data_IF_478530754256
#
_entry.id   IF_478530754256
#
_cell.length_a   1.000
_cell.length_b   1.000
_cell.length_c   1.000
_cell.angle_alpha   90.00
_cell.angle_beta   90.00
_cell.angle_gamma   90.00
#
_symmetry.space_group_name_H-M   'P 1'
#
loop_
_entity.id
_entity.type
_entity.pdbx_description
1 polymer ?
#
# COMPACT_ATOMS: atom_id res chain seq x y z
N UNK A 1 -25.44 -23.74 6.13
CA UNK A 1 -25.10 -23.90 7.50
C UNK A 1 -23.37 -23.19 8.24
N UNK A 2 -22.79 -23.62 7.13
CA UNK A 2 -20.73 -23.71 7.24
C UNK A 2 -20.92 -22.19 7.44
N UNK A 3 -21.66 -21.05 7.37
CA UNK A 3 -21.38 -19.48 7.25
C UNK A 3 -22.08 -19.16 8.42
N UNK A 4 -22.66 -19.53 9.33
CA UNK A 4 -23.00 -18.73 10.60
C UNK A 4 -22.01 -19.16 11.62
N UNK A 5 -20.89 -20.38 11.90
CA UNK A 5 -20.18 -20.62 12.37
C UNK A 5 -18.76 -19.55 12.36
N UNK A 6 -19.05 -19.34 11.17
CA UNK A 6 -17.71 -18.21 10.78
C UNK A 6 -17.62 -17.21 10.88
N UNK A 7 -19.30 -16.36 10.69
CA UNK A 7 -19.99 -15.42 11.16
C UNK A 7 -19.55 -14.81 13.25
N UNK A 8 -20.01 -16.00 14.17
CA UNK A 8 -19.88 -16.05 15.26
C UNK A 8 -18.48 -16.49 15.79
N UNK A 9 -17.68 -17.18 15.17
CA UNK A 9 -15.95 -16.57 15.89
C UNK A 9 -15.45 -15.71 15.19
N UNK A 10 -15.63 -14.82 14.32
CA UNK A 10 -15.09 -13.78 14.03
C UNK A 10 -15.47 -12.76 14.61
N UNK A 11 -16.85 -12.70 15.37
CA UNK A 11 -18.14 -11.47 16.40
C UNK A 11 -16.88 -11.88 18.10
N UNK A 12 -16.58 -13.45 18.29
CA UNK A 12 -16.29 -13.70 19.52
C UNK A 12 -14.48 -13.40 19.38
N UNK A 13 -13.82 -13.86 18.29
CA UNK A 13 -12.45 -12.78 18.03
C UNK A 13 -12.63 -11.42 18.25
N UNK A 14 -13.45 -10.68 17.93
CA UNK A 14 -13.69 -8.95 17.98
C UNK A 14 -13.77 -8.46 19.27
N UNK A 15 -14.40 -9.40 20.10
CA UNK A 15 -14.81 -8.83 21.40
C UNK A 15 -13.65 -9.61 22.44
N UNK A 16 -13.11 -10.46 22.02
CA UNK A 16 -11.62 -10.54 22.50
C UNK A 16 -10.76 -9.64 22.89
N UNK A 17 -10.67 -9.44 21.06
CA UNK A 17 -9.59 -7.97 21.02
C UNK A 17 -10.18 -7.01 21.24
N UNK A 18 -11.36 -6.43 21.90
CA UNK A 18 -11.86 -5.77 22.41
C UNK A 18 -11.29 -5.33 23.84
N UNK A 19 -11.19 -6.32 24.14
CA UNK A 19 -10.82 -6.33 26.15
C UNK A 19 -9.05 -6.21 26.28
N UNK A 20 -8.36 -6.79 24.97
CA UNK A 20 -6.99 -6.48 24.91
C UNK A 20 -6.57 -5.79 24.42
N UNK A 21 -7.28 -5.05 23.80
CA UNK A 21 -7.11 -3.48 22.95
C UNK A 21 -8.26 -2.70 22.74
N UNK A 22 -8.91 -2.31 23.53
CA UNK A 22 -9.83 -1.43 23.05
C UNK A 22 -9.76 -0.35 22.09
N UNK A 23 -8.86 0.12 21.58
CA UNK A 23 -8.30 1.18 20.57
C UNK A 23 -8.48 0.41 19.14
N UNK A 24 -7.77 -0.91 19.18
CA UNK A 24 -7.75 -1.51 18.24
C UNK A 24 -8.75 -2.15 17.70
N UNK A 25 -9.82 -2.80 19.11
CA UNK A 25 -11.33 -2.86 18.61
C UNK A 25 -12.08 -2.17 18.18
N UNK A 26 -12.23 -1.05 18.46
CA UNK A 26 -13.04 0.52 17.86
C UNK A 26 -12.15 0.42 16.21
N UNK A 27 -11.19 0.46 15.49
CA UNK A 27 -11.08 0.51 14.89
C UNK A 27 -11.31 -0.27 13.65
N UNK A 28 -11.24 -2.01 14.07
CA UNK A 28 -11.90 -3.28 13.48
C UNK A 28 -13.53 -2.94 13.05
N UNK A 29 -14.04 -2.68 14.54
CA UNK A 29 -15.85 -1.99 14.35
C UNK A 29 -15.85 -1.02 13.27
N UNK A 30 -15.11 0.26 13.53
CA UNK A 30 -14.96 1.12 12.25
C UNK A 30 -14.62 0.47 10.78
N UNK A 31 -13.49 0.05 11.06
CA UNK A 31 -13.25 -0.20 9.30
C UNK A 31 -14.60 -1.31 8.83
N UNK A 32 -15.02 -2.14 9.72
CA UNK A 32 -15.89 -3.22 9.43
C UNK A 32 -17.36 -2.31 8.76
N UNK A 33 -17.57 -1.31 9.56
CA UNK A 33 -18.68 -0.68 9.45
C UNK A 33 -18.71 0.28 7.68
N UNK A 34 -17.00 0.81 7.73
CA UNK A 34 -16.70 1.41 6.10
C UNK A 34 -16.94 0.42 4.87
N UNK A 35 -16.58 -0.68 5.07
CA UNK A 35 -17.03 -2.00 4.02
C UNK A 35 -18.13 -2.05 4.49
N UNK A 36 -19.41 -2.07 4.73
CA UNK A 36 -20.76 -2.56 4.75
C UNK A 36 -21.38 -0.99 3.87
N UNK A 37 -20.81 -0.10 4.62
CA UNK A 37 -21.43 1.23 3.81
C UNK A 37 -20.54 1.36 2.99
N UNK A 38 -19.79 1.11 1.78
CA UNK A 38 -19.33 1.33 1.01
C UNK A 38 -19.54 0.08 -0.22
N UNK A 39 -20.49 -0.63 0.06
CA UNK A 39 -20.85 -1.37 -0.61
C UNK A 39 -21.98 -1.39 -2.21
N UNK A 40 -22.60 -0.14 -2.08
CA UNK A 40 -23.13 0.39 -3.32
C UNK A 40 -22.56 1.81 -3.90
N UNK A 41 -20.97 1.29 -3.56
CA UNK A 41 -20.23 2.69 -4.23
C UNK A 41 -20.11 1.88 -5.48
N UNK A 42 -20.30 2.62 -6.75
CA UNK A 42 -20.10 2.47 -7.98
C UNK A 42 -18.61 1.71 -8.71
N UNK A 43 -18.53 1.07 -9.05
CA UNK A 43 -17.13 0.27 -9.37
C UNK A 43 -16.18 1.64 -10.66
N UNK A 44 -15.63 2.52 -9.95
CA UNK A 44 -14.82 3.53 -10.71
C UNK A 44 -14.41 2.97 -11.66
N UNK A 45 -14.35 2.01 -12.23
CA UNK A 45 -13.68 1.26 -13.66
C UNK A 45 -13.68 2.00 -15.04
N UNK A 46 -14.37 2.45 -14.97
CA UNK A 46 -15.06 3.59 -15.88
C UNK A 46 -14.32 4.99 -16.03
N UNK A 47 -14.42 5.43 -14.74
CA UNK A 47 -13.18 6.63 -14.72
C UNK A 47 -12.23 6.90 -14.68
N UNK A 48 -11.28 5.58 -15.33
CA UNK A 48 -9.98 5.65 -15.48
C UNK A 48 -9.62 5.12 -16.84
N UNK A 49 -8.40 5.78 -17.39
CA UNK A 49 -7.89 5.12 -18.32
C UNK A 49 -6.24 4.87 -18.20
N UNK A 50 -6.36 3.49 -18.06
CA UNK A 50 -5.27 3.68 -18.11
C UNK A 50 -3.85 3.32 -19.22
N UNK A 51 -2.78 3.98 -18.66
CA UNK A 51 -1.54 3.76 -19.71
C UNK A 51 -1.34 2.69 -20.84
N UNK A 52 -0.64 2.70 -22.17
CA UNK A 52 -0.47 1.68 -22.59
C UNK A 52 1.14 1.16 -22.05
N UNK A 53 1.93 2.02 -22.08
CA UNK A 53 2.92 2.41 -21.37
C UNK A 53 3.31 2.60 -20.47
N UNK A 54 2.93 1.93 -19.14
CA UNK A 54 2.97 2.34 -17.87
C UNK A 54 4.49 2.32 -17.34
N UNK A 55 5.29 1.25 -17.40
CA UNK A 55 6.77 1.69 -16.99
C UNK A 55 7.37 3.00 -17.76
N UNK A 56 7.62 2.91 -18.81
CA UNK A 56 7.55 4.36 -19.80
C UNK A 56 7.44 5.40 -19.01
N UNK A 57 6.06 5.70 -19.02
CA UNK A 57 5.38 6.91 -18.67
C UNK A 57 5.92 7.10 -17.44
N UNK A 58 6.01 6.38 -16.12
CA UNK A 58 6.35 6.73 -14.81
C UNK A 58 7.85 6.97 -14.99
N UNK A 59 8.31 6.66 -16.03
CA UNK A 59 10.10 7.29 -15.91
C UNK A 59 9.59 8.10 -16.20
N UNK A 60 8.98 8.92 -17.50
CA UNK A 60 8.74 10.06 -17.68
C UNK A 60 8.47 11.03 -16.72
N UNK A 61 7.46 10.34 -15.30
CA UNK A 61 7.13 11.48 -14.74
C UNK A 61 8.00 11.61 -13.32
N UNK A 62 9.19 10.48 -13.22
CA UNK A 62 10.30 10.22 -12.54
C UNK A 62 11.11 11.87 -12.79
N UNK A 63 11.17 11.80 -13.97
CA UNK A 63 12.24 12.43 -14.57
C UNK A 63 13.37 11.46 -14.91
N UNK A 64 13.18 10.03 -14.65
CA UNK A 64 14.10 9.01 -15.30
C UNK A 64 14.53 8.18 -17.07
N UNK A 65 15.26 8.00 -16.99
CA UNK A 65 15.80 7.45 -18.75
C UNK A 65 14.87 6.19 -18.44
N UNK A 66 14.87 5.40 -19.52
CA UNK A 66 13.87 4.42 -20.19
C UNK A 66 14.89 3.78 -21.73
N UNK A 67 14.97 2.79 -21.01
CA UNK A 67 14.52 1.50 -20.20
C UNK A 67 15.04 1.51 -19.00
N UNK A 68 14.58 1.26 -18.02
CA UNK A 68 14.94 1.26 -16.29
C UNK A 68 16.31 0.60 -15.80
N UNK A 69 17.02 1.42 -15.73
CA UNK A 69 18.77 0.66 -15.31
C UNK A 69 18.57 -0.19 -14.01
N UNK A 70 17.57 -0.56 -13.45
CA UNK A 70 17.42 -0.85 -12.61
C UNK A 70 16.36 -2.38 -12.55
N UNK A 71 15.18 -2.61 -13.63
CA UNK A 71 14.88 -3.77 -14.27
C UNK A 71 15.93 -5.56 -13.98
N UNK A 72 16.81 -5.60 -14.20
CA UNK A 72 17.22 -6.67 -13.88
C UNK A 72 17.33 -6.81 -12.52
N UNK A 73 17.25 -5.80 -11.41
CA UNK A 73 18.05 -6.04 -9.89
C UNK A 73 16.04 -6.52 -9.58
N UNK A 74 15.17 -6.05 -9.96
CA UNK A 74 13.97 -6.13 -9.90
C UNK A 74 13.60 -7.04 -9.97
N UNK A 75 13.33 -7.51 -10.99
CA UNK A 75 13.11 -9.12 -11.70
C UNK A 75 13.94 -10.02 -10.56
N UNK A 76 15.44 -9.93 -10.73
CA UNK A 76 15.73 -10.67 -9.29
C UNK A 76 15.11 -10.67 -8.15
N UNK A 77 15.17 -9.58 -7.55
CA UNK A 77 14.60 -9.29 -6.45
C UNK A 77 12.83 -10.31 -5.94
N UNK A 78 11.81 -9.69 -7.18
CA UNK A 78 10.89 -10.42 -7.36
C UNK A 78 10.53 -11.66 -7.09
N UNK A 79 11.34 -12.45 -8.11
CA UNK A 79 11.54 -13.85 -8.14
C UNK A 79 12.17 -14.34 -6.93
N UNK A 80 13.09 -13.48 -6.40
CA UNK A 80 13.18 -14.01 -4.95
C UNK A 80 11.87 -13.97 -3.52
N UNK A 81 11.59 -13.01 -3.41
CA UNK A 81 10.21 -13.01 -3.18
C UNK A 81 9.11 -13.48 -3.18
N UNK A 82 8.55 -14.15 -3.81
CA UNK A 82 8.11 -15.29 -4.71
C UNK A 82 8.67 -16.69 -4.03
N UNK A 83 9.48 -16.93 -4.16
CA UNK A 83 10.06 -18.08 -3.97
C UNK A 83 10.18 -18.24 -2.41
N UNK A 84 10.67 -17.25 -1.84
CA UNK A 84 10.41 -17.18 0.09
C UNK A 84 9.21 -17.70 0.51
N UNK A 85 8.09 -16.82 -0.15
CA UNK A 85 6.86 -16.57 0.46
C UNK A 85 6.18 -18.15 0.07
N UNK A 86 6.35 -18.78 -0.99
CA UNK A 86 6.03 -20.56 -0.97
C UNK A 86 6.93 -21.00 -0.54
N UNK A 87 8.38 -21.05 0.02
CA UNK A 87 8.68 -21.60 0.83
C UNK A 87 8.35 -21.79 2.25
N UNK A 88 7.97 -20.61 2.62
CA UNK A 88 7.01 -20.96 3.80
C UNK A 88 5.64 -21.59 3.48
N UNK A 89 5.27 -22.02 3.08
CA UNK A 89 3.71 -22.84 2.67
C UNK A 89 3.01 -21.86 2.50
N UNK A 90 2.88 -20.68 2.30
CA UNK A 90 1.58 -19.92 2.01
C UNK A 90 2.32 -19.59 0.41
N UNK A 91 1.09 -19.92 -0.62
CA UNK A 91 1.23 -19.74 -1.76
C UNK A 91 1.07 -18.50 -2.32
N UNK A 92 2.16 -18.18 -3.22
CA UNK A 92 2.04 -16.68 -3.52
C UNK A 92 0.63 -16.36 -4.40
N UNK A 93 0.51 -15.40 -4.24
CA UNK A 93 -1.03 -14.42 -5.10
C UNK A 93 -1.88 -15.11 -4.50
N UNK A 94 -1.80 -15.00 -2.90
CA UNK A 94 -3.53 -14.65 -1.76
C UNK A 94 -3.74 -13.33 -2.43
N UNK A 95 -5.12 -13.15 -1.97
CA UNK A 95 -5.84 -12.42 -1.88
C UNK A 95 -5.30 -10.88 -1.49
N UNK A 96 -4.55 -10.93 -0.75
CA UNK A 96 -4.04 -9.56 0.55
C UNK A 96 -2.10 -9.65 -0.50
N UNK A 97 -1.56 -10.14 -1.26
CA UNK A 97 -0.20 -9.71 -1.75
C UNK A 97 -0.33 -8.67 -2.73
N UNK A 98 0.40 -8.09 -2.94
CA UNK A 98 0.43 -6.96 -4.13
C UNK A 98 0.95 -7.47 -5.50
N UNK A 99 0.45 -6.85 -6.13
CA UNK A 99 1.28 -7.78 -7.34
C UNK A 99 2.17 -7.04 -8.32
N UNK A 100 2.67 -7.47 -9.21
CA UNK A 100 4.07 -7.32 -9.68
C UNK A 100 4.05 -5.66 -10.50
N UNK A 101 2.99 -5.29 -10.73
CA UNK A 101 3.17 -4.12 -11.86
C UNK A 101 3.08 -3.08 -10.43
N UNK A 102 2.44 -3.04 -9.09
CA UNK A 102 2.50 -2.19 -8.27
C UNK A 102 4.03 -2.30 -7.38
N UNK A 103 4.52 -3.71 -7.71
CA UNK A 103 5.67 -3.61 -6.74
C UNK A 103 6.73 -2.78 -7.38
N UNK A 104 7.07 -3.26 -9.02
CA UNK A 104 7.72 -2.48 -9.62
C UNK A 104 8.25 -1.02 -9.90
N UNK A 105 6.42 -0.68 -10.10
CA UNK A 105 6.30 0.88 -9.41
C UNK A 105 6.72 1.61 -8.30
N UNK A 106 6.50 0.95 -6.99
CA UNK A 106 7.12 1.35 -5.84
C UNK A 106 8.98 1.01 -5.86
N UNK A 107 9.14 -0.04 -6.28
CA UNK A 107 10.78 -0.17 -6.68
C UNK A 107 11.09 0.75 -7.59
N UNK A 108 10.90 1.40 -8.71
CA UNK A 108 10.84 2.90 -9.50
C UNK A 108 10.91 3.85 -8.48
N UNK A 109 9.49 3.89 -8.41
CA UNK A 109 9.72 5.45 -7.30
C UNK A 109 10.95 5.71 -6.22
N UNK A 110 11.25 4.14 -5.40
CA UNK A 110 12.22 3.85 -4.40
C UNK A 110 14.15 4.52 -5.13
N UNK A 111 13.59 3.87 -6.26
CA UNK A 111 15.55 3.75 -6.96
C UNK A 111 15.92 5.16 -7.15
N UNK A 112 14.17 5.57 -8.00
CA UNK A 112 15.26 6.82 -9.02
C UNK A 112 14.78 8.21 -7.65
N UNK A 113 13.98 8.24 -7.05
CA UNK A 113 13.51 9.37 -5.97
C UNK A 113 14.69 9.55 -4.95
N UNK A 114 15.50 8.23 -4.48
CA UNK A 114 16.53 8.28 -3.71
C UNK A 114 15.61 8.76 -2.52
N UNK A 115 14.39 8.00 -1.71
CA UNK A 115 13.98 8.65 -0.88
C UNK A 115 14.57 9.02 0.88
N UNK A 116 14.25 9.69 1.32
CA UNK A 116 14.35 9.81 2.50
C UNK A 116 13.36 8.95 3.66
N UNK A 117 12.20 9.57 2.98
CA UNK A 117 10.81 8.75 4.06
C UNK A 117 9.89 8.37 3.01
N UNK A 118 9.91 7.32 3.47
CA UNK A 118 8.78 6.34 2.51
C UNK A 118 7.72 6.10 3.67
N UNK A 119 6.29 6.79 3.81
CA UNK A 119 4.93 6.46 4.36
C UNK A 119 4.14 4.96 3.59
N UNK A 120 3.82 3.81 4.55
CA UNK A 120 2.78 2.82 3.42
C UNK A 120 1.89 2.67 4.67
N UNK A 121 0.61 3.22 3.91
CA UNK A 121 -0.43 2.32 4.72
C UNK A 121 -0.94 0.91 4.56
N UNK A 122 -0.97 -0.13 5.01
CA UNK A 122 -1.58 -1.88 4.27
C UNK A 122 0.02 -2.25 4.45
N UNK A 123 0.16 -3.33 4.99
CA UNK A 123 1.37 -4.19 4.82
C UNK A 123 1.18 -5.76 4.10
N UNK A 124 0.11 -6.23 4.74
CA UNK A 124 -0.53 -7.14 4.72
C UNK A 124 0.69 -8.81 5.30
N UNK A 125 1.66 -9.55 4.06
CA UNK A 125 1.98 -10.21 4.51
C UNK A 125 3.29 -9.24 4.01
N UNK A 126 3.39 -8.02 4.20
CA UNK A 126 5.02 -7.26 3.30
C UNK A 126 5.28 -7.30 2.30
N UNK A 127 5.12 -7.59 0.73
CA UNK A 127 5.20 -7.67 -0.28
C UNK A 127 6.04 -6.37 -0.57
N UNK A 128 5.20 -5.64 -0.77
CA UNK A 128 5.74 -4.05 -1.06
C UNK A 128 6.43 -3.01 0.19
N UNK A 129 6.66 -3.66 1.11
CA UNK A 129 7.18 -3.39 2.08
C UNK A 129 8.79 -3.92 2.00
N UNK A 130 8.74 -5.12 1.41
CA UNK A 130 9.72 -5.37 1.10
C UNK A 130 10.74 -5.34 0.06
N UNK A 131 9.85 -5.32 -0.91
CA UNK A 131 10.35 -4.03 -2.20
C UNK A 131 10.68 -2.78 -2.21
N UNK A 132 10.09 -1.82 -1.26
CA UNK A 132 10.52 -0.53 -1.03
C UNK A 132 11.68 -0.53 0.03
N UNK A 133 12.02 -1.60 1.18
CA UNK A 133 13.08 -1.58 2.07
C UNK A 133 14.05 -2.45 1.27
N UNK A 134 14.16 -3.29 0.34
CA UNK A 134 15.38 -3.77 -0.88
C UNK A 134 15.87 -2.52 -1.58
N UNK A 135 14.65 -1.73 -2.17
CA UNK A 135 15.30 -0.23 -3.08
C UNK A 135 16.06 0.60 -1.94
N UNK A 136 15.27 0.66 -0.51
CA UNK A 136 15.85 2.12 0.42
C UNK A 136 17.60 1.33 0.24
N UNK A 137 17.33 -0.40 0.44
CA UNK A 137 18.97 -0.97 1.41
C UNK A 137 20.03 -0.55 0.39
N UNK A 138 19.59 -0.61 -1.23
CA UNK A 138 20.19 -0.54 -2.41
C UNK A 138 20.63 1.33 -2.86
N UNK A 139 20.09 1.86 -1.92
CA UNK A 139 20.28 3.08 -2.00
C UNK A 139 21.00 3.94 -1.39
N UNK A 140 21.65 3.28 0.31
CA UNK A 140 22.22 3.21 0.96
C UNK A 140 21.51 4.39 2.00
N UNK A 141 20.03 5.25 1.78
CA UNK A 141 19.34 6.13 2.69
C UNK A 141 18.35 5.90 2.83
N UNK A 142 17.37 6.04 3.80
CA UNK A 142 15.71 6.08 3.80
C UNK A 142 15.88 5.10 5.08
N UNK A 143 14.56 5.46 4.93
CA UNK A 143 13.59 4.52 6.16
C UNK A 143 11.79 4.38 5.55
N UNK A 144 11.61 3.26 5.97
CA UNK A 144 10.09 3.34 5.62
C UNK A 144 9.06 3.30 6.95
N UNK A 145 8.30 3.53 7.11
CA UNK A 145 7.35 3.62 8.27
C UNK A 145 5.98 3.35 7.66
N UNK A 146 5.40 2.14 8.16
CA UNK A 146 4.40 1.14 7.87
C UNK A 146 3.33 1.52 8.84
N UNK A 147 2.01 1.64 8.48
CA UNK A 147 0.84 1.32 9.40
C UNK A 147 -0.02 0.35 8.79
N UNK A 148 -0.27 -0.81 9.15
CA UNK A 148 -1.31 -1.72 9.56
C UNK A 148 -2.04 -2.26 10.52
N UNK A 149 -3.13 -2.30 10.28
CA UNK A 149 -4.32 -3.04 11.32
C UNK A 149 -4.78 -4.83 10.80
N UNK A 150 -3.88 -5.32 11.38
CA UNK A 150 -4.15 -7.05 10.86
C UNK A 150 -5.29 -7.33 10.76
N UNK A 151 -5.68 -7.78 9.91
CA UNK A 151 -7.18 -8.98 10.30
C UNK A 151 -7.51 -10.11 11.60
N UNK A 152 -8.49 -9.61 12.00
CA UNK A 152 -8.72 -10.14 13.68
C UNK A 152 -8.74 -11.64 13.83
N UNK A 153 -8.84 -12.78 12.46
CA UNK A 153 -8.06 -14.13 12.31
C UNK A 153 -6.62 -14.43 13.30
N UNK A 154 -7.13 -15.50 14.13
CA UNK A 154 -5.66 -16.25 14.60
C UNK A 154 -4.48 -16.35 13.53
N UNK A 155 -3.63 -15.88 13.71
CA UNK A 155 -2.11 -16.33 12.64
C UNK A 155 -1.94 -14.97 11.91
N UNK A 156 -2.80 -14.12 11.86
CA UNK A 156 -2.49 -12.68 10.88
C UNK A 156 -1.36 -12.21 11.22
N UNK A 157 -1.38 -11.70 12.41
CA UNK A 157 -0.22 -10.94 13.50
C UNK A 157 0.72 -11.62 12.95
N UNK A 158 1.04 -12.91 13.08
CA UNK A 158 2.01 -13.52 12.74
C UNK A 158 3.14 -13.72 11.35
N UNK A 159 2.04 -13.64 10.40
CA UNK A 159 2.36 -13.06 9.37
C UNK A 159 2.26 -11.72 8.82
N UNK A 160 1.74 -10.99 9.30
CA UNK A 160 1.98 -9.25 9.17
C UNK A 160 3.37 -8.82 9.00
N UNK A 161 3.81 -8.66 7.42
CA UNK A 161 5.39 -8.26 7.35
C UNK A 161 6.10 -9.70 7.30
N UNK A 162 5.76 -10.81 7.12
CA UNK A 162 6.51 -12.10 7.03
C UNK A 162 7.51 -12.18 5.59
N UNK A 163 7.23 -11.27 5.16
CA UNK A 163 8.04 -11.12 3.56
C UNK A 163 9.29 -10.58 3.77
N UNK A 164 9.49 -9.37 4.86
CA UNK A 164 10.55 -8.94 5.38
C UNK A 164 11.45 -9.64 6.24
N UNK A 165 12.45 -9.89 5.47
CA UNK A 165 13.63 -10.21 6.07
C UNK A 165 14.42 -9.51 7.26
N UNK A 166 15.10 -10.08 8.01
CA UNK A 166 15.66 -9.52 9.07
C UNK A 166 16.63 -8.18 9.27
N UNK A 167 17.50 -8.60 7.50
CA UNK A 167 18.18 -7.22 7.68
C UNK A 167 17.61 -6.40 7.25
N UNK A 168 17.25 -6.41 6.71
CA UNK A 168 15.68 -4.60 6.57
C UNK A 168 14.82 -4.17 7.55
N UNK A 169 15.11 -4.87 9.19
CA UNK A 169 14.08 -4.65 10.05
C UNK A 169 15.18 -3.02 10.51
N UNK A 170 16.32 -3.41 10.31
CA UNK A 170 17.13 -2.02 10.49
C UNK A 170 16.59 -0.46 10.13
N UNK A 171 15.80 -0.60 9.16
CA UNK A 171 15.01 0.21 7.86
C UNK A 171 13.43 0.30 7.85
N UNK A 172 13.13 -0.03 8.67
CA UNK A 172 11.26 -0.30 9.08
C UNK A 172 10.91 -0.14 10.13
N UNK A 173 10.04 1.07 10.43
CA UNK A 173 9.08 1.14 11.28
C UNK A 173 7.97 0.44 11.52
N UNK A 174 7.14 -0.41 11.81
CA UNK A 174 5.74 -1.11 11.65
C UNK A 174 5.02 -0.45 12.76
N UNK A 175 3.78 -0.21 12.56
CA UNK A 175 3.31 0.59 13.60
C UNK A 175 1.54 -0.01 13.35
N UNK A 176 0.83 -1.13 14.40
CA UNK A 176 0.04 -1.75 14.16
C UNK A 176 -1.28 -1.27 14.79
N UNK A 177 -2.05 -1.38 14.16
CA UNK A 177 -3.21 -0.23 14.14
C UNK A 177 -3.61 0.37 12.86
N UNK A 178 -5.14 1.26 12.92
CA UNK A 178 -5.69 1.88 12.20
C UNK A 178 -4.61 3.24 11.30
N UNK A 179 -4.73 3.50 9.99
CA UNK A 179 -4.67 4.80 9.54
C UNK A 179 -4.61 6.00 9.93
N UNK A 180 -6.30 5.61 10.30
CA UNK A 180 -6.85 6.68 11.06
C UNK A 180 -6.27 7.48 12.40
N UNK A 181 -5.95 6.47 13.18
CA UNK A 181 -5.08 7.00 14.46
C UNK A 181 -3.42 6.86 14.27
N UNK A 182 -2.51 6.35 13.69
CA UNK A 182 -1.48 6.66 13.41
C UNK A 182 -1.32 7.53 12.22
N UNK A 183 -1.85 7.91 11.05
CA UNK A 183 -1.07 8.46 10.09
C UNK A 183 -0.68 9.73 10.23
N UNK A 184 -2.08 10.38 10.51
CA UNK A 184 -1.64 12.27 11.24
C UNK A 184 -0.52 12.37 12.26
N UNK A 185 -0.78 12.17 13.09
CA UNK A 185 0.38 11.92 13.95
C UNK A 185 1.75 11.68 13.12
N UNK A 186 2.22 10.33 12.53
CA UNK A 186 3.18 10.33 12.42
C UNK A 186 3.78 11.46 11.38
N UNK A 187 2.56 11.81 10.01
CA UNK A 187 3.40 12.80 9.64
C UNK A 187 3.64 13.97 10.15
N UNK A 188 3.12 14.31 10.83
CA UNK A 188 3.49 15.48 11.73
C UNK A 188 4.78 15.72 12.75
N UNK A 189 5.18 14.34 13.01
CA UNK A 189 6.20 13.77 13.51
C UNK A 189 7.64 14.33 12.48
N UNK A 190 7.50 13.19 11.39
CA UNK A 190 8.41 13.26 10.29
C UNK A 190 8.03 14.86 9.55
N UNK A 191 7.29 15.43 9.42
CA UNK A 191 7.44 16.94 8.83
C UNK A 191 6.85 16.55 7.33
N UNK A 192 7.98 16.32 6.63
CA UNK A 192 7.73 15.64 5.09
C UNK A 192 8.19 14.65 4.82
N UNK A 193 7.05 13.95 3.81
CA UNK A 193 7.75 12.36 3.04
C UNK A 193 8.10 12.62 1.71
N UNK A 194 8.95 12.07 1.30
CA UNK A 194 9.41 11.43 -0.04
C UNK A 194 8.08 10.82 -1.04
N UNK A 195 7.79 10.00 -0.73
CA UNK A 195 7.08 8.84 -1.25
C UNK A 195 5.69 8.53 -0.22
N UNK A 196 4.54 8.58 -0.75
CA UNK A 196 3.34 7.56 0.26
C UNK A 196 2.78 6.67 -0.51
N UNK A 197 2.15 5.85 0.10
CA UNK A 197 1.74 4.83 -0.66
C UNK A 197 0.70 4.69 0.29
N UNK A 198 -0.98 3.96 -0.36
CA UNK A 198 -1.89 3.56 -0.18
C UNK A 198 -2.23 2.34 -0.77
N UNK A 199 -2.09 1.40 0.26
CA UNK A 199 -2.52 -0.03 -0.40
C UNK A 199 -3.40 -0.49 1.33
N UNK A 200 -4.21 -0.11 1.94
CA UNK A 200 -4.82 -0.52 2.96
C UNK A 200 -6.12 -0.89 2.56
N UNK A 201 -6.96 -0.06 3.75
CA UNK A 201 -9.26 -0.50 3.65
C UNK A 201 -9.25 0.22 2.15
N UNK A 202 -9.79 -0.40 1.16
CA UNK A 202 -9.84 0.42 -0.16
C UNK A 202 -11.03 1.11 -0.12
N UNK A 203 -11.80 1.12 1.03
CA UNK A 203 -13.42 2.46 1.00
C UNK A 203 -12.85 3.58 0.61
N UNK A 204 -13.91 4.34 -0.38
CA UNK A 204 -13.79 5.80 -0.80
C UNK A 204 -13.35 6.42 0.32
N UNK A 205 -14.07 6.35 1.56
CA UNK A 205 -14.01 7.15 3.02
C UNK A 205 -12.57 7.31 3.79
N UNK A 206 -11.88 5.89 3.22
CA UNK A 206 -10.16 5.44 3.83
C UNK A 206 -9.71 6.39 3.11
N UNK A 207 -9.82 5.72 1.80
CA UNK A 207 -8.76 6.30 0.60
C UNK A 207 -8.49 7.87 0.83
N UNK A 208 -9.80 8.45 0.80
CA UNK A 208 -9.61 9.93 0.67
C UNK A 208 -9.14 10.38 1.80
N UNK A 209 -9.39 10.00 3.33
CA UNK A 209 -8.98 10.26 4.33
C UNK A 209 -7.28 10.27 4.46
N UNK A 210 -6.53 9.07 3.88
CA UNK A 210 -5.54 9.28 3.95
C UNK A 210 -4.80 9.84 2.73
N UNK A 211 -4.96 9.86 1.30
CA UNK A 211 -4.51 10.63 0.50
C UNK A 211 -4.96 12.24 1.09
N UNK A 212 -5.69 12.79 1.54
CA UNK A 212 -5.74 13.62 1.62
C UNK A 212 -5.17 14.87 2.70
N UNK A 213 -4.62 13.56 3.88
CA UNK A 213 -3.81 13.41 5.13
C UNK A 213 -2.54 13.70 4.75
N UNK A 214 -2.24 12.54 3.55
CA UNK A 214 -0.34 12.61 3.19
C UNK A 214 -0.11 13.56 2.49
N UNK A 215 -1.12 13.85 1.60
CA UNK A 215 -0.65 15.14 0.34
C UNK A 215 0.04 16.35 0.70
N UNK A 216 -0.38 16.99 1.46
CA UNK A 216 0.35 18.19 2.07
C UNK A 216 1.44 18.24 2.91
N UNK A 217 2.19 16.54 3.54
CA UNK A 217 3.05 16.20 3.38
C UNK A 217 4.07 15.88 2.51
N UNK A 218 3.90 15.51 1.51
CA UNK A 218 4.69 15.25 0.13
C UNK A 218 5.32 16.06 -0.21
N UNK A 219 6.79 16.13 -0.12
CA UNK A 219 7.41 17.03 -1.10
C UNK A 219 6.99 17.27 -2.00
N UNK A 220 7.45 18.65 -3.10
CA UNK A 220 7.71 18.75 -4.44
C UNK A 220 8.82 17.57 -4.90
N UNK A 221 8.44 17.17 -6.08
CA UNK A 221 9.31 16.25 -6.76
C UNK A 221 8.46 14.84 -6.12
N UNK A 222 7.97 14.33 -5.26
CA UNK A 222 7.66 13.35 -4.13
C UNK A 222 6.57 12.81 -5.11
N UNK A 223 6.26 11.55 -4.36
CA UNK A 223 5.20 10.73 -5.21
C UNK A 223 4.61 10.15 -4.39
N UNK A 224 2.99 10.22 -4.89
CA UNK A 224 1.41 9.02 -3.95
C UNK A 224 1.55 7.83 -5.08
N UNK A 225 1.45 7.36 -4.53
CA UNK A 225 0.97 5.75 -5.33
C UNK A 225 -0.74 5.23 -4.19
N UNK A 226 -1.37 4.86 -5.20
CA UNK A 226 -2.55 4.30 -4.60
C UNK A 226 -3.25 2.87 -5.45
N UNK A 227 -3.03 1.86 -4.87
CA UNK A 227 -3.85 0.77 -5.13
C UNK A 227 -5.07 0.42 -4.95
N UNK A 228 -5.88 -0.09 -6.04
CA UNK A 228 -7.34 -1.12 -5.78
C UNK A 228 -7.97 0.62 -6.57
N UNK A 229 -7.84 1.56 -7.19
CA UNK A 229 -7.79 2.62 -7.08
C UNK A 229 -9.93 2.35 -7.92
N UNK A 230 -10.49 1.33 -8.71
CA UNK A 230 -11.19 1.27 -9.48
C UNK A 230 -12.39 0.86 -8.34
N UNK A 231 -11.70 0.61 -7.31
CA UNK A 231 -12.79 0.25 -6.23
C UNK A 231 -13.68 1.26 -5.76
N UNK A 232 -13.60 2.57 -6.01
CA UNK A 232 -14.08 3.83 -5.77
C UNK A 232 -13.31 4.82 -6.06
N UNK A 233 -14.40 6.34 -6.56
CA UNK A 233 -14.13 7.29 -7.09
C UNK A 233 -13.31 8.25 -5.98
N UNK A 234 -11.99 7.99 -5.02
CA UNK A 234 -11.71 8.80 -4.38
C UNK A 234 -10.48 9.09 -4.67
N UNK A 235 -9.41 8.68 -5.53
CA UNK A 235 -8.34 9.00 -6.37
C UNK A 235 -8.73 9.87 -7.21
N UNK A 236 -9.98 9.13 -8.46
CA UNK A 236 -10.45 10.07 -9.41
C UNK A 236 -10.80 11.83 -9.17
N UNK A 237 -11.38 11.86 -7.62
CA UNK A 237 -11.90 12.62 -6.94
C UNK A 237 -10.59 13.64 -6.72
N UNK A 238 -9.47 12.92 -6.06
CA UNK A 238 -8.25 13.27 -5.19
C UNK A 238 -7.63 13.79 -6.44
N UNK A 239 -7.49 13.65 -7.42
CA UNK A 239 -6.69 14.47 -8.88
C UNK A 239 -6.99 15.03 -9.17
N UNK A 240 -8.29 15.72 -9.13
CA UNK A 240 -8.84 17.29 -9.75
C UNK A 240 -8.87 17.93 -8.79
N UNK A 241 -8.00 17.77 -7.47
CA UNK A 241 -7.71 18.74 -6.03
C UNK A 241 -6.07 19.05 -6.74
N UNK A 242 -5.34 18.21 -7.32
CA UNK A 242 -4.12 18.42 -7.62
C UNK A 242 -3.73 18.31 -9.19
N UNK A 243 -4.36 19.55 -10.17
CA UNK A 243 -4.60 19.28 -11.28
C UNK A 243 -2.87 19.53 -11.77
N UNK A 244 -2.37 20.50 -11.51
CA UNK A 244 -0.75 20.55 -11.55
C UNK A 244 0.02 19.76 -11.60
N UNK A 245 -0.33 18.89 -10.89
CA UNK A 245 0.90 17.46 -10.11
C UNK A 245 0.54 16.59 -11.63
N UNK A 246 1.33 15.98 -12.74
CA UNK A 246 1.64 14.59 -13.32
C UNK A 246 1.12 13.77 -12.67
N UNK A 247 0.04 13.09 -13.67
CA UNK A 247 -0.14 11.05 -12.85
C UNK A 247 0.27 10.36 -13.71
N UNK A 248 -0.25 9.14 -13.42
CA UNK A 248 -0.10 7.81 -14.19
C UNK A 248 -1.54 6.61 -13.90
N UNK A 249 -2.28 6.21 -14.41
CA UNK A 249 -3.21 5.27 -13.89
C UNK A 249 -2.58 3.93 -14.57
N UNK A 250 -2.19 3.01 -13.82
CA UNK A 250 -1.49 1.77 -14.73
C UNK A 250 -2.72 0.37 -14.28
N UNK A 251 -2.73 -0.57 -15.25
CA UNK A 251 -3.20 -2.05 -14.75
C UNK A 251 -2.38 -2.50 -13.76
N UNK A 252 -3.22 -3.22 -12.93
CA UNK A 252 -2.00 -4.44 -12.36
C UNK A 252 -1.82 -5.78 -13.06
N UNK A 253 -0.88 -6.38 -12.65
CA UNK A 253 -1.24 -7.80 -13.65
C UNK A 253 -2.39 -8.69 -14.16
N UNK A 254 -1.75 -9.49 -14.66
CA UNK A 254 -3.05 -10.77 -15.52
C UNK A 254 -3.78 -11.01 -13.80
N UNK A 255 -3.45 -11.39 -12.90
CA UNK A 255 -3.96 -11.79 -11.68
C UNK A 255 -4.90 -11.20 -10.98
N UNK A 256 -4.79 -9.92 -10.90
CA UNK A 256 -5.90 -8.91 -10.48
C UNK A 256 -6.03 -8.23 -12.25
N UNK A 257 -7.60 -7.82 -11.53
CA UNK A 257 -7.83 -6.81 -12.63
C UNK A 257 -8.35 -5.43 -12.23
N UNK A 258 -7.32 -4.96 -11.07
CA UNK A 258 -6.98 -3.46 -10.31
C UNK A 258 -6.46 -2.52 -11.37
N UNK A 259 -6.12 -1.33 -10.76
CA UNK A 259 -5.68 -0.12 -11.13
C UNK A 259 -5.12 0.65 -9.88
N UNK A 260 -4.25 0.83 -10.29
CA UNK A 260 -3.35 1.14 -9.86
C UNK A 260 -3.06 3.07 -10.15
N UNK A 261 -2.65 4.23 -9.43
CA UNK A 261 -2.52 5.06 -9.74
C UNK A 261 -1.08 5.57 -9.06
N UNK A 262 -0.66 6.68 -9.96
CA UNK A 262 0.52 7.37 -9.27
C UNK A 262 0.81 8.65 -9.53
N UNK A 263 0.54 10.16 -8.12
CA UNK A 263 1.17 11.70 -8.36
C UNK A 263 2.15 11.53 -8.08
N UNK A 264 2.74 12.36 -8.97
CA UNK A 264 3.86 13.26 -9.09
C UNK A 264 3.87 14.53 -8.18
N UNK A 265 4.22 14.76 -7.18
CA UNK A 265 3.79 16.26 -6.79
C UNK A 265 4.50 17.38 -7.59
N UNK A 266 4.16 18.30 -7.76
CA UNK A 266 4.46 19.66 -8.63
C UNK A 266 5.42 20.49 -7.63
#
# INVERSE_FOLDING_TARGET
>A
MRNLGAGVRKAAHAVGALLEDPAQGLDWFRNGFEIVRGLPGGRGEGLYRPSEAPQRRLHELLGASWPCEFQDEFDVLWNSVVSSLEAQGSGFGERYDSDVALAEANWCCVRHLHPERVVETGVARGVNSRVILEGIERNGTGHLWSIDLPPVPDGWRTQSGAAVTQSLRGRWTFLEGSSRRHLAPLLADLGSVDIFIHDSLHSAANMRFEMSTAWPHVRSGGAMLADDIESNPAFALFTRTVPSSPMLVARQDAMKRGFFGVVVKA
#
